data_IF_276264566670
#
_entry.id   IF_276264566670
#
_cell.length_a   1.000
_cell.length_b   1.000
_cell.length_c   1.000
_cell.angle_alpha   90.00
_cell.angle_beta   90.00
_cell.angle_gamma   90.00
#
_symmetry.space_group_name_H-M   'P 1'
#
loop_
_entity.id
_entity.type
_entity.pdbx_description
1 polymer ?
#
# COMPACT_ATOMS: atom_id res chain seq x y z
N UNK A 1 40.11 20.34 33.50
CA UNK A 1 41.01 19.57 32.50
C UNK A 1 40.23 18.52 31.42
N UNK A 2 40.30 18.84 29.97
CA UNK A 2 39.83 17.86 29.06
C UNK A 2 38.28 17.79 28.94
N UNK A 3 37.89 19.07 27.98
CA UNK A 3 38.22 18.74 26.13
C UNK A 3 37.74 17.51 25.39
N UNK A 4 37.13 17.36 24.52
CA UNK A 4 36.94 16.60 23.23
C UNK A 4 35.66 17.13 22.71
N UNK A 5 35.74 18.32 21.43
CA UNK A 5 36.31 17.78 20.32
C UNK A 5 34.94 18.23 19.39
N UNK A 6 34.55 19.27 19.30
CA UNK A 6 33.20 19.30 18.24
C UNK A 6 34.06 19.38 16.94
N UNK A 7 34.21 18.53 16.13
CA UNK A 7 34.45 18.61 14.37
C UNK A 7 33.53 18.22 13.61
N UNK A 8 32.91 19.52 13.22
CA UNK A 8 32.08 19.64 12.12
C UNK A 8 32.44 19.40 10.96
N UNK A 9 33.02 18.40 9.73
CA UNK A 9 32.88 18.81 8.60
C UNK A 9 32.07 18.66 7.69
N UNK A 10 32.11 19.86 7.47
CA UNK A 10 31.24 20.81 6.57
C UNK A 10 31.86 19.76 5.21
N UNK A 11 31.34 18.87 4.84
CA UNK A 11 31.27 18.29 3.46
C UNK A 11 29.99 18.50 2.34
N UNK A 12 30.28 19.44 1.68
CA UNK A 12 29.57 20.14 0.59
C UNK A 12 30.00 18.95 -0.58
N UNK A 13 29.10 18.07 -0.91
CA UNK A 13 29.51 16.74 -1.46
C UNK A 13 28.33 17.62 -2.65
N UNK A 14 28.49 18.46 -3.90
CA UNK A 14 27.79 18.35 -5.06
C UNK A 14 27.24 17.20 -5.41
N UNK A 15 26.12 17.07 -4.96
CA UNK A 15 25.27 15.63 -6.13
C UNK A 15 25.31 16.13 -6.74
N UNK A 16 26.21 15.77 -7.88
CA UNK A 16 25.43 15.60 -9.38
C UNK A 16 24.46 14.96 -9.51
N UNK A 17 23.38 14.79 -9.64
CA UNK A 17 22.10 13.95 -9.61
C UNK A 17 21.83 13.73 -10.94
N UNK A 18 22.48 12.74 -11.13
CA UNK A 18 21.88 11.88 -12.29
C UNK A 18 20.79 11.75 -12.51
N UNK A 19 19.57 11.87 -13.04
CA UNK A 19 18.51 11.83 -13.45
C UNK A 19 18.19 10.13 -13.33
N UNK A 20 18.09 9.08 -12.54
CA UNK A 20 18.20 8.11 -12.96
C UNK A 20 16.63 7.91 -14.27
N UNK A 21 17.01 7.26 -15.60
CA UNK A 21 15.72 7.00 -16.59
C UNK A 21 15.12 5.77 -16.54
N UNK A 22 14.23 6.42 -15.71
CA UNK A 22 12.59 5.60 -15.65
C UNK A 22 12.35 5.27 -16.91
N UNK A 23 12.26 3.81 -17.62
CA UNK A 23 11.45 3.55 -18.53
C UNK A 23 10.05 3.43 -18.06
N UNK A 24 9.54 4.90 -18.47
CA UNK A 24 8.26 5.27 -18.00
C UNK A 24 6.85 4.48 -19.30
N UNK A 25 6.60 3.63 -18.96
CA UNK A 25 5.35 2.57 -19.65
C UNK A 25 4.15 2.91 -19.38
N UNK A 26 3.78 3.95 -19.96
CA UNK A 26 2.09 3.97 -19.90
C UNK A 26 1.08 3.25 -19.88
N UNK A 27 -0.17 3.05 -19.62
CA UNK A 27 -0.69 1.84 -19.99
C UNK A 27 -1.62 1.97 -20.87
N UNK A 28 -1.21 0.96 -21.75
CA UNK A 28 -2.19 0.39 -22.65
C UNK A 28 -3.43 -0.37 -22.28
N UNK A 29 -4.25 -0.13 -21.40
CA UNK A 29 -5.76 -0.93 -21.08
C UNK A 29 -6.08 -2.21 -21.63
N UNK A 30 -5.02 -2.92 -21.73
CA UNK A 30 -4.86 -4.56 -22.17
C UNK A 30 -5.62 -5.62 -21.12
N UNK A 31 -5.30 -5.36 -19.65
CA UNK A 31 -5.42 -6.11 -18.57
C UNK A 31 -7.29 -6.51 -18.37
N UNK A 32 -7.73 -7.66 -18.74
CA UNK A 32 -9.30 -7.71 -17.59
C UNK A 32 -8.21 -7.78 -15.82
N UNK A 33 -9.38 -7.85 -15.26
CA UNK A 33 -9.24 -8.21 -13.96
C UNK A 33 -9.03 -9.66 -13.75
N UNK A 34 -9.63 -10.43 -14.28
CA UNK A 34 -8.89 -12.19 -14.63
C UNK A 34 -7.77 -12.19 -14.71
N UNK A 35 -7.08 -11.84 -16.15
CA UNK A 35 -5.81 -11.55 -16.65
C UNK A 35 -4.89 -11.22 -15.72
N UNK A 36 -5.03 -10.10 -14.90
CA UNK A 36 -3.88 -9.97 -13.67
C UNK A 36 -4.11 -10.85 -12.27
N UNK A 37 -5.74 -11.42 -12.10
CA UNK A 37 -5.02 -12.76 -11.62
C UNK A 37 -4.69 -13.63 -11.87
N UNK A 38 -5.11 -13.93 -12.92
CA UNK A 38 -4.37 -15.45 -13.47
C UNK A 38 -2.57 -15.48 -13.49
N UNK A 39 -1.72 -14.14 -13.60
CA UNK A 39 -0.84 -13.82 -13.77
C UNK A 39 -0.24 -13.88 -12.03
N UNK A 40 -1.00 -13.25 -11.40
CA UNK A 40 -0.72 -13.34 -9.65
C UNK A 40 -0.62 -14.89 -9.32
N UNK A 41 -1.91 -15.68 -9.65
CA UNK A 41 -1.95 -16.56 -9.18
C UNK A 41 -1.52 -17.96 -9.64
N UNK A 42 -0.01 -17.65 -10.48
CA UNK A 42 0.00 -19.08 -11.54
C UNK A 42 1.17 -19.78 -10.93
N UNK A 43 1.97 -19.08 -10.45
CA UNK A 43 3.48 -19.42 -9.92
C UNK A 43 3.55 -19.23 -8.74
N UNK A 44 2.37 -20.17 -8.08
CA UNK A 44 2.77 -20.43 -6.42
C UNK A 44 3.87 -21.15 -5.39
N UNK A 45 4.09 -20.93 -4.51
CA UNK A 45 5.47 -20.99 -4.11
C UNK A 45 5.55 -22.62 -3.37
N UNK A 46 5.62 -23.41 -3.37
CA UNK A 46 5.85 -24.78 -2.92
C UNK A 46 6.36 -24.04 -1.49
N UNK A 47 7.13 -23.39 -0.65
CA UNK A 47 7.56 -23.24 -0.05
C UNK A 47 8.13 -21.77 0.47
N UNK A 48 7.33 -21.10 1.15
CA UNK A 48 7.18 -19.60 1.88
C UNK A 48 8.50 -19.20 1.47
N UNK A 49 9.30 -17.91 1.03
CA UNK A 49 10.59 -17.42 0.96
C UNK A 49 10.22 -16.68 1.88
N UNK A 50 11.34 -16.46 2.89
CA UNK A 50 11.78 -15.45 3.48
C UNK A 50 12.67 -14.24 3.36
N UNK A 51 12.44 -13.49 2.20
CA UNK A 51 12.93 -12.42 1.58
C UNK A 51 13.40 -11.19 2.47
N UNK A 52 14.80 -10.73 2.31
CA UNK A 52 15.40 -9.99 3.28
C UNK A 52 15.53 -8.92 2.77
N UNK A 53 15.07 -7.66 3.58
CA UNK A 53 15.77 -6.29 2.76
C UNK A 53 17.26 -5.67 3.10
N UNK A 54 17.70 -5.57 1.83
CA UNK A 54 18.91 -5.02 1.41
C UNK A 54 19.36 -3.79 2.08
N UNK A 55 20.10 -3.00 2.83
CA UNK A 55 20.25 -2.03 2.57
C UNK A 55 21.10 -1.38 1.85
N UNK A 56 22.11 -2.13 1.50
CA UNK A 56 23.05 -1.97 0.70
C UNK A 56 22.45 -1.82 -0.78
N UNK A 57 21.63 -2.63 -1.09
CA UNK A 57 20.85 -2.35 -2.39
C UNK A 57 20.12 -0.87 -2.64
N UNK A 58 19.50 -0.18 -1.17
CA UNK A 58 18.95 0.95 -1.05
C UNK A 58 19.59 2.05 -1.80
N UNK A 59 20.72 2.06 -1.71
CA UNK A 59 21.61 3.21 -2.25
C UNK A 59 22.75 2.96 -3.78
N UNK A 60 21.85 1.88 -4.37
CA UNK A 60 22.01 1.95 -5.47
C UNK A 60 21.69 3.03 -6.90
N UNK A 61 22.58 4.08 -7.30
CA UNK A 61 22.61 4.44 -8.37
C UNK A 61 22.11 4.06 -9.51
N UNK A 62 22.25 2.89 -9.98
CA UNK A 62 21.89 2.20 -11.12
C UNK A 62 20.11 1.25 -10.63
N UNK A 63 19.63 1.30 -9.50
CA UNK A 63 18.25 1.03 -9.29
C UNK A 63 18.25 0.46 -7.65
N UNK A 64 18.12 1.48 -7.06
CA UNK A 64 18.11 1.90 -6.05
C UNK A 64 16.57 2.38 -5.62
N UNK A 65 16.30 2.86 -3.96
CA UNK A 65 15.11 3.22 -3.36
C UNK A 65 14.35 4.15 -4.38
N UNK A 66 14.97 5.08 -4.65
CA UNK A 66 14.82 6.23 -5.41
C UNK A 66 14.05 5.74 -7.12
N UNK A 67 14.72 4.59 -7.46
CA UNK A 67 14.37 3.81 -8.57
C UNK A 67 13.03 3.78 -8.68
N UNK A 68 12.81 3.13 -7.41
CA UNK A 68 11.58 2.30 -7.23
C UNK A 68 10.36 2.96 -6.95
N UNK A 69 10.63 4.25 -5.99
CA UNK A 69 9.66 5.65 -5.92
C UNK A 69 9.52 5.97 -7.25
N UNK A 70 10.22 6.24 -8.10
CA UNK A 70 9.78 6.51 -9.21
C UNK A 70 8.98 5.99 -10.38
N UNK A 71 9.40 4.78 -10.15
CA UNK A 71 8.69 3.12 -11.04
C UNK A 71 7.23 3.51 -10.43
N UNK A 72 7.14 3.21 -9.20
CA UNK A 72 5.45 4.11 -8.38
C UNK A 72 5.00 4.42 -8.71
N UNK A 73 5.43 5.79 -8.79
CA UNK A 73 4.92 6.95 -8.84
C UNK A 73 4.71 7.70 -10.68
N UNK A 74 5.19 6.97 -11.31
CA UNK A 74 4.85 6.84 -12.67
C UNK A 74 4.65 6.06 -13.67
N UNK A 75 4.89 4.39 -13.33
CA UNK A 75 4.41 4.14 -14.50
C UNK A 75 3.22 2.91 -14.01
N UNK A 76 2.61 2.73 -15.02
CA UNK A 76 0.69 2.52 -14.96
C UNK A 76 0.91 1.57 -15.25
N UNK A 77 1.41 0.31 -15.81
CA UNK A 77 1.25 -1.02 -15.71
C UNK A 77 0.73 -1.77 -14.20
N UNK A 78 0.04 -3.02 -14.54
CA UNK A 78 -0.76 -3.60 -13.29
C UNK A 78 0.21 -4.63 -13.14
N UNK A 79 0.97 -5.27 -14.22
CA UNK A 79 2.08 -6.09 -14.05
C UNK A 79 3.25 -5.71 -15.05
N UNK A 80 4.27 -6.48 -14.26
CA UNK A 80 5.44 -5.67 -14.40
C UNK A 80 6.33 -6.99 -15.09
N UNK A 81 7.59 -7.05 -15.46
CA UNK A 81 8.72 -7.92 -15.56
C UNK A 81 9.18 -7.84 -14.43
N UNK A 82 9.66 -8.92 -14.20
CA UNK A 82 10.12 -9.54 -12.49
C UNK A 82 11.14 -8.57 -12.11
N UNK A 83 11.05 -7.89 -10.93
CA UNK A 83 11.75 -7.08 -10.38
C UNK A 83 11.61 -7.71 -8.44
N UNK A 84 12.48 -7.46 -8.28
CA UNK A 84 12.97 -7.33 -6.66
C UNK A 84 12.70 -5.78 -5.71
N UNK A 85 11.53 -6.14 -4.96
CA UNK A 85 11.05 -5.45 -4.23
C UNK A 85 12.11 -5.04 -2.96
N UNK A 86 12.32 -4.06 -2.88
CA UNK A 86 13.23 -3.20 -1.93
C UNK A 86 12.36 -2.83 -0.72
N UNK A 87 11.46 -2.68 -0.73
CA UNK A 87 10.42 -2.42 0.82
C UNK A 87 9.15 -3.56 0.07
N UNK A 88 8.28 -3.76 1.63
CA UNK A 88 7.12 -4.88 1.22
C UNK A 88 7.86 -5.83 0.73
N UNK A 89 8.82 -6.58 0.72
CA UNK A 89 9.29 -7.97 -0.29
C UNK A 89 8.38 -9.41 -0.07
N UNK A 90 7.92 -9.36 1.05
CA UNK A 90 7.13 -10.64 1.56
C UNK A 90 5.59 -10.30 1.75
N UNK A 91 4.53 -11.09 0.64
CA UNK A 91 3.36 -10.63 0.56
C UNK A 91 2.87 -12.24 0.82
N UNK A 92 1.27 -11.69 0.01
CA UNK A 92 0.12 -12.61 -0.03
C UNK A 92 -0.76 -11.60 -0.91
N UNK A 93 -1.31 -12.34 -1.86
CA UNK A 93 -1.77 -11.47 -2.51
C UNK A 93 -3.82 -12.20 -2.64
N UNK A 94 -4.69 -10.71 -2.68
CA UNK A 94 -6.04 -11.54 -3.13
C UNK A 94 -6.87 -11.54 -4.25
N UNK A 95 -7.75 -11.63 -3.94
CA UNK A 95 -8.81 -11.48 -5.15
C UNK A 95 -9.78 -11.48 -4.07
N UNK A 96 -10.88 -10.09 -4.60
CA UNK A 96 -12.15 -9.71 -3.54
C UNK A 96 -13.04 -8.86 -4.25
N UNK A 97 -13.84 -8.39 -3.66
CA UNK A 97 -14.66 -7.45 -3.65
C UNK A 97 -14.68 -5.92 -2.88
N UNK A 98 -14.44 -5.19 -3.09
CA UNK A 98 -15.03 -4.14 -2.74
C UNK A 98 -16.32 -3.38 -2.68
N UNK A 99 -16.77 -3.25 -1.28
CA UNK A 99 -18.74 -3.16 -1.42
C UNK A 99 -18.68 -1.34 -0.20
N UNK A 100 -19.48 -0.49 -0.87
CA UNK A 100 -19.72 0.64 -0.09
C UNK A 100 -21.56 0.07 0.14
N UNK A 101 -21.63 0.13 1.30
CA UNK A 101 -23.45 0.22 1.66
C UNK A 101 -23.76 1.24 2.73
N UNK A 102 -22.85 2.05 3.16
CA UNK A 102 -23.62 3.68 4.60
C UNK A 102 -23.18 4.85 3.61
N UNK A 103 -24.65 5.78 4.00
CA UNK A 103 -24.65 6.88 2.76
C UNK A 103 -23.31 7.73 3.46
N UNK A 104 -22.58 8.16 2.75
CA UNK A 104 -21.63 9.50 2.75
C UNK A 104 -21.46 10.41 2.01
N UNK A 105 -20.78 11.43 2.09
CA UNK A 105 -20.90 12.42 1.30
C UNK A 105 -19.84 12.63 0.20
N UNK A 106 -18.82 11.62 -0.19
CA UNK A 106 -17.59 11.02 -0.88
C UNK A 106 -18.17 10.83 -2.10
N UNK A 107 -17.49 11.12 -3.10
CA UNK A 107 -17.41 10.57 -4.59
C UNK A 107 -17.06 9.20 -5.01
N UNK A 108 -17.16 9.12 -6.12
CA UNK A 108 -16.86 7.88 -6.75
C UNK A 108 -16.91 6.74 -6.05
N UNK A 109 -15.96 5.56 -5.94
CA UNK A 109 -16.20 3.99 -5.12
C UNK A 109 -16.31 4.64 -3.57
N UNK A 110 -16.57 5.63 -3.28
CA UNK A 110 -16.43 6.02 -1.75
C UNK A 110 -18.52 6.29 -1.91
N UNK A 111 -19.17 6.12 -2.98
CA UNK A 111 -20.26 6.61 -3.10
C UNK A 111 -21.24 5.06 -2.14
N UNK A 112 -22.31 5.11 -1.69
CA UNK A 112 -23.03 4.05 -1.17
C UNK A 112 -23.85 3.83 -2.41
N UNK A 113 -23.37 1.99 -2.31
CA UNK A 113 -23.83 1.04 -3.49
C UNK A 113 -22.35 0.49 -4.12
N UNK A 114 -21.55 1.66 -4.17
CA UNK A 114 -20.57 1.12 -4.98
C UNK A 114 -19.91 -0.53 -4.60
N UNK A 115 -19.99 -1.26 -5.64
CA UNK A 115 -19.40 -2.63 -5.57
C UNK A 115 -18.20 -2.25 -6.92
N UNK A 116 -17.03 -2.74 -6.62
CA UNK A 116 -15.79 -3.15 -7.58
C UNK A 116 -14.95 -4.39 -7.48
N UNK A 117 -14.38 -5.33 -8.17
CA UNK A 117 -13.74 -6.46 -8.27
C UNK A 117 -12.10 -5.15 -7.91
N UNK A 118 -11.56 -6.00 -7.08
CA UNK A 118 -10.50 -5.64 -6.01
C UNK A 118 -9.39 -7.01 -6.13
N UNK A 119 -8.08 -6.45 -6.73
CA UNK A 119 -6.98 -6.90 -6.39
C UNK A 119 -6.28 -6.26 -5.52
N UNK A 120 -5.97 -7.16 -4.47
CA UNK A 120 -5.13 -6.60 -3.09
C UNK A 120 -3.88 -7.29 -3.23
N UNK A 121 -2.69 -7.06 -1.91
CA UNK A 121 -1.55 -7.47 -1.15
C UNK A 121 -1.38 -7.21 0.04
N UNK A 122 -1.64 -8.07 0.91
CA UNK A 122 -1.08 -7.75 2.36
C UNK A 122 0.88 -8.44 2.60
N UNK A 123 1.37 -7.49 3.03
CA UNK A 123 2.70 -7.53 2.81
C UNK A 123 3.30 -6.88 4.37
N UNK A 124 4.19 -7.68 5.17
CA UNK A 124 5.87 -6.63 5.36
C UNK A 124 6.80 -6.21 4.84
N UNK A 125 6.58 -4.66 5.20
CA UNK A 125 7.54 -3.78 4.79
C UNK A 125 8.80 -4.12 5.15
N UNK A 126 9.15 -4.92 6.07
CA UNK A 126 10.75 -5.21 6.31
C UNK A 126 10.80 -6.56 6.27
N UNK A 127 11.88 -7.42 6.51
CA UNK A 127 12.18 -8.65 6.85
C UNK A 127 11.41 -9.82 7.07
N UNK A 128 10.90 -8.98 8.42
CA UNK A 128 10.45 -9.88 9.43
C UNK A 128 9.04 -10.60 8.59
N UNK A 129 8.35 -11.79 8.98
CA UNK A 129 7.53 -12.37 8.29
C UNK A 129 6.22 -13.18 9.27
N UNK A 130 7.36 -13.67 10.79
CA UNK A 130 6.79 -14.17 11.67
C UNK A 130 6.54 -13.78 12.92
N UNK A 131 5.49 -14.11 13.28
CA UNK A 131 4.64 -13.81 15.18
C UNK A 131 6.01 -14.17 15.98
N UNK A 132 5.98 -13.31 16.94
CA UNK A 132 7.25 -13.13 18.36
C UNK A 132 8.29 -11.90 17.54
N UNK A 133 7.98 -11.37 16.47
CA UNK A 133 8.71 -10.59 16.21
C UNK A 133 8.07 -9.38 15.79
N UNK A 134 8.81 -7.92 15.89
CA UNK A 134 8.79 -6.69 15.32
C UNK A 134 8.22 -6.68 14.04
N UNK A 135 7.08 -6.58 13.33
CA UNK A 135 6.45 -6.68 12.36
C UNK A 135 6.20 -5.12 11.59
N UNK A 136 6.33 -4.56 10.47
CA UNK A 136 5.27 -3.38 10.02
C UNK A 136 4.39 -3.73 8.59
N UNK A 137 3.33 -4.00 9.12
CA UNK A 137 2.26 -4.17 7.69
C UNK A 137 1.25 -3.70 6.79
N UNK A 138 1.64 -3.74 5.60
CA UNK A 138 0.99 -3.22 4.72
C UNK A 138 -0.05 -4.02 4.32
N UNK A 139 -1.19 -2.95 3.29
CA UNK A 139 -2.42 -3.97 2.72
C UNK A 139 -2.35 -2.66 1.47
N UNK A 140 -2.03 -2.96 -0.01
CA UNK A 140 -2.40 -2.31 -0.95
C UNK A 140 -3.59 -3.12 -1.78
N UNK A 141 -4.51 -2.41 -2.60
CA UNK A 141 -5.68 -2.52 -3.45
C UNK A 141 -5.43 -2.04 -4.38
N UNK A 142 -6.14 -2.54 -5.40
CA UNK A 142 -6.61 -1.98 -6.80
C UNK A 142 -7.94 -2.22 -7.09
N UNK A 143 -8.51 -1.31 -7.41
CA UNK A 143 -10.39 -1.12 -8.10
C UNK A 143 -10.16 -1.50 -9.19
N UNK A 144 -11.40 -2.14 -9.30
CA UNK A 144 -11.90 -2.38 -10.82
C UNK A 144 -13.23 -1.90 -10.91
N UNK A 145 -13.57 -1.02 -11.83
CA UNK A 145 -14.47 -0.32 -11.80
C UNK A 145 -16.09 -1.05 -12.52
N UNK A 146 -16.13 -2.07 -12.53
CA UNK A 146 -16.85 -3.24 -12.90
C UNK A 146 -16.60 -4.50 -12.08
N UNK A 147 -17.98 -5.08 -12.42
CA UNK A 147 -18.10 -6.29 -11.64
C UNK A 147 -18.18 -7.80 -12.55
N UNK A 148 -18.07 -7.40 -14.07
CA UNK A 148 -17.66 -8.63 -15.17
C UNK A 148 -15.75 -8.57 -14.53
N UNK A 149 -15.68 -9.97 -14.59
CA UNK A 149 -14.50 -10.28 -14.14
C UNK A 149 -13.23 -10.08 -15.44
N UNK A 150 -14.01 -10.48 -16.51
CA UNK A 150 -13.48 -10.46 -18.33
C UNK A 150 -13.73 -9.41 -18.98
N UNK A 151 -14.11 -8.02 -18.33
CA UNK A 151 -13.66 -6.76 -18.75
C UNK A 151 -12.50 -5.57 -18.72
N UNK A 152 -12.15 -5.44 -20.06
CA UNK A 152 -11.20 -4.58 -20.00
C UNK A 152 -11.11 -3.46 -20.08
N UNK A 153 -11.37 -2.82 -18.82
CA UNK A 153 -11.78 -1.15 -17.69
C UNK A 153 -11.07 -0.64 -18.63
N UNK A 154 -12.11 0.79 -19.62
CA UNK A 154 -11.47 1.64 -19.87
C UNK A 154 -11.18 3.10 -19.69
N UNK A 155 -11.42 2.57 -17.94
CA UNK A 155 -10.91 3.70 -17.11
C UNK A 155 -9.75 3.40 -16.71
N UNK A 156 -9.02 4.05 -15.84
CA UNK A 156 -7.77 3.53 -14.97
C UNK A 156 -8.29 3.14 -13.85
N UNK A 157 -7.75 2.01 -13.38
CA UNK A 157 -7.96 1.23 -11.76
C UNK A 157 -7.58 2.13 -10.48
N UNK A 158 -8.28 2.32 -10.13
CA UNK A 158 -8.11 3.46 -8.35
C UNK A 158 -6.94 2.31 -7.37
N UNK A 159 -5.73 3.06 -7.09
CA UNK A 159 -5.20 2.18 -6.24
C UNK A 159 -5.27 2.82 -4.79
N UNK A 160 -5.33 1.84 -3.56
CA UNK A 160 -4.91 2.79 -2.44
C UNK A 160 -3.91 1.40 -1.39
N UNK A 161 -2.99 2.34 -0.13
CA UNK A 161 -2.23 1.73 0.39
C UNK A 161 -2.43 2.41 1.81
N UNK A 162 -1.97 0.96 2.62
CA UNK A 162 -2.87 1.35 4.44
C UNK A 162 -1.39 0.48 4.65
N UNK A 163 -1.03 1.19 5.75
CA UNK A 163 -0.04 0.81 6.56
C UNK A 163 0.00 0.82 8.13
N UNK A 164 -0.04 -0.52 9.23
CA UNK A 164 -0.50 -0.26 10.08
C UNK A 164 0.55 0.68 10.69
N UNK A 165 1.77 0.75 10.60
CA UNK A 165 3.15 1.41 11.35
C UNK A 165 4.36 1.48 10.89
N UNK A 166 4.89 2.56 10.68
CA UNK A 166 6.00 2.55 10.13
C UNK A 166 7.12 2.05 10.51
N UNK A 167 7.25 1.99 12.26
CA UNK A 167 8.44 1.18 13.10
C UNK A 167 7.97 -0.49 13.14
N UNK A 168 6.83 -0.55 12.51
CA UNK A 168 6.28 -2.06 13.32
C UNK A 168 5.96 -2.12 14.85
N UNK A 169 5.27 -3.51 15.01
CA UNK A 169 4.51 -3.49 16.40
C UNK A 169 5.13 -5.44 16.88
N UNK A 170 4.68 -5.55 17.82
CA UNK A 170 4.93 -6.87 18.09
C UNK A 170 3.44 -7.60 17.96
N UNK A 171 2.45 -6.91 17.42
CA UNK A 171 1.25 -7.41 17.08
C UNK A 171 1.03 -9.36 17.05
N UNK A 172 0.16 -10.12 17.38
CA UNK A 172 0.32 -11.43 17.36
C UNK A 172 0.11 -11.88 16.05
N UNK A 173 -1.18 -11.21 15.44
CA UNK A 173 -1.68 -11.95 14.01
C UNK A 173 -1.65 -10.18 13.01
N UNK A 174 -1.48 -10.59 12.16
CA UNK A 174 -1.72 -9.44 10.69
C UNK A 174 -3.34 -9.12 11.36
N UNK A 175 -4.63 -9.72 11.66
CA UNK A 175 -5.86 -9.46 11.77
C UNK A 175 -6.22 -8.38 12.81
N UNK A 176 -5.26 -8.26 13.76
CA UNK A 176 -5.29 -7.72 15.17
C UNK A 176 -4.88 -6.09 15.00
N UNK A 177 -4.43 -6.23 13.77
CA UNK A 177 -3.68 -4.28 13.74
C UNK A 177 -4.81 -3.54 12.98
N UNK A 178 -4.66 -2.14 12.60
CA UNK A 178 -5.18 -1.55 11.92
C UNK A 178 -4.53 -0.81 11.07
N UNK A 179 -4.84 -0.78 9.65
CA UNK A 179 -3.97 -0.50 8.46
C UNK A 179 -4.93 0.63 8.23
N UNK A 180 -4.05 2.10 8.58
CA UNK A 180 -4.44 3.35 7.86
C UNK A 180 -3.60 4.01 6.34
N UNK A 181 -4.27 5.22 5.40
CA UNK A 181 -3.48 5.81 4.72
C UNK A 181 -2.52 6.84 5.10
N UNK A 182 -2.21 7.11 6.56
CA UNK A 182 -1.70 7.94 7.08
C UNK A 182 -1.27 7.24 8.40
N UNK A 183 -0.31 6.19 8.24
CA UNK A 183 0.20 5.67 9.61
C UNK A 183 1.07 6.08 10.39
N UNK A 184 1.19 6.08 11.72
CA UNK A 184 2.54 6.28 13.22
C UNK A 184 3.44 6.20 12.34
N UNK A 185 3.94 6.52 12.47
CA UNK A 185 6.10 6.45 12.70
C UNK A 185 6.43 6.03 14.41
N UNK A 186 5.81 4.53 14.65
CA UNK A 186 6.74 4.35 16.27
C UNK A 186 8.23 3.79 15.80
N UNK A 187 9.18 4.57 17.03
CA UNK A 187 10.64 4.00 17.01
C UNK A 187 10.62 2.98 17.55
N UNK A 188 11.07 2.00 17.02
CA UNK A 188 10.89 0.20 17.51
C UNK A 188 12.84 0.12 17.52
N UNK A 189 13.25 -0.87 18.16
CA UNK A 189 14.32 -1.22 18.18
C UNK A 189 14.99 -1.43 16.60
N UNK A 190 13.96 -2.12 15.94
CA UNK A 190 13.81 -2.23 15.07
C UNK A 190 13.98 -0.82 13.75
N UNK A 191 13.17 -0.22 13.97
CA UNK A 191 13.66 0.81 13.51
C UNK A 191 15.14 1.75 13.66
N UNK A 192 15.39 1.75 14.90
CA UNK A 192 17.21 2.44 15.61
C UNK A 192 17.74 1.05 14.57
N UNK A 193 17.73 0.17 14.50
CA UNK A 193 18.44 -1.28 14.07
C UNK A 193 18.70 -0.99 12.84
N UNK A 194 17.46 -0.04 12.15
CA UNK A 194 17.52 0.44 10.68
C UNK A 194 17.61 1.34 10.12
N UNK A 195 18.11 2.38 10.98
CA UNK A 195 17.80 3.81 10.74
C UNK A 195 18.07 3.71 9.63
N UNK A 196 19.43 3.99 9.19
CA UNK A 196 19.95 4.18 7.42
C UNK A 196 18.63 4.15 6.54
N UNK A 197 18.16 2.78 6.66
CA UNK A 197 16.57 2.51 5.71
C UNK A 197 15.58 3.48 5.93
N UNK A 198 15.29 3.82 6.89
CA UNK A 198 14.22 4.90 7.25
C UNK A 198 14.40 6.10 6.91
N UNK A 199 15.65 6.54 6.89
CA UNK A 199 15.90 7.72 6.23
C UNK A 199 16.31 7.63 5.01
N UNK A 200 16.57 6.91 4.38
CA UNK A 200 17.13 6.45 2.63
C UNK A 200 15.57 6.82 2.04
N UNK A 201 14.56 5.60 2.49
CA UNK A 201 13.14 5.76 2.16
C UNK A 201 12.77 6.95 2.52
N UNK A 202 12.68 7.77 3.49
CA UNK A 202 11.82 8.92 3.51
C UNK A 202 12.66 10.11 2.88
N UNK A 203 13.92 10.11 2.54
CA UNK A 203 14.64 11.03 1.63
C UNK A 203 13.94 10.41 -0.19
N UNK A 204 13.99 9.14 -0.68
CA UNK A 204 13.95 9.10 -1.87
C UNK A 204 12.25 9.22 -2.24
N UNK A 205 11.42 9.23 -1.23
CA UNK A 205 10.36 9.37 -1.42
C UNK A 205 9.93 11.14 -1.29
N UNK A 206 10.13 11.92 -0.29
CA UNK A 206 10.38 13.05 -0.31
C UNK A 206 10.41 13.81 -1.51
N UNK A 207 11.87 13.62 -2.02
CA UNK A 207 12.03 13.90 -2.99
C UNK A 207 11.39 13.88 -4.35
N UNK A 208 10.79 12.65 -4.29
CA UNK A 208 9.52 12.28 -5.05
C UNK A 208 8.17 12.63 -5.06
N UNK A 209 7.82 12.85 -3.92
CA UNK A 209 6.81 12.63 -3.45
C UNK A 209 6.30 14.14 -2.19
N UNK A 210 5.64 15.01 -2.67
CA UNK A 210 5.36 15.74 -1.94
C UNK A 210 5.11 16.02 -0.52
N UNK A 211 4.35 14.91 -0.06
CA UNK A 211 3.67 14.40 1.26
C UNK A 211 3.92 12.70 1.47
N UNK A 212 4.91 12.24 2.06
CA UNK A 212 5.56 10.91 1.96
C UNK A 212 4.71 10.30 3.13
N UNK A 213 4.32 11.27 4.13
CA UNK A 213 2.96 10.30 5.48
C UNK A 213 1.90 10.19 4.96
N UNK A 214 1.28 10.49 3.92
CA UNK A 214 -0.21 10.17 3.92
C UNK A 214 -0.35 9.57 2.58
N UNK A 215 -1.28 8.73 2.22
CA UNK A 215 -1.72 8.72 0.49
C UNK A 215 -2.71 9.06 0.38
N UNK A 216 -3.27 9.66 -0.47
CA UNK A 216 -4.22 10.37 -0.49
C UNK A 216 -5.18 9.60 -1.37
N UNK A 217 -6.89 9.72 -1.25
CA UNK A 217 -7.84 9.21 -1.80
C UNK A 217 -8.36 9.49 -2.63
N UNK A 218 -7.88 10.57 -3.43
CA UNK A 218 -8.92 10.83 -4.51
C UNK A 218 -9.21 9.98 -5.80
N UNK A 219 -7.67 8.88 -5.93
CA UNK A 219 -8.28 7.80 -7.06
C UNK A 219 -9.39 7.01 -7.45
N UNK A 220 -9.65 6.51 -5.56
CA UNK A 220 -11.13 5.85 -5.51
C UNK A 220 -12.27 6.96 -5.59
N UNK A 221 -11.89 7.99 -5.37
CA UNK A 221 -13.78 8.95 -5.02
C UNK A 221 -13.50 9.72 -6.30
N UNK A 222 -12.31 9.37 -7.35
CA UNK A 222 -12.49 9.93 -9.35
C UNK A 222 -12.75 9.26 -9.72
N UNK A 223 -12.69 7.39 -9.52
CA UNK A 223 -12.97 6.59 -10.56
C UNK A 223 -14.95 6.53 -10.48
N UNK A 224 -14.89 6.00 -11.95
CA UNK A 224 -16.36 6.35 -12.51
C UNK A 224 -17.05 7.45 -12.49
N UNK A 225 -16.29 8.91 -11.85
CA UNK A 225 -16.95 9.89 -11.77
C UNK A 225 -16.82 10.50 -13.13
N UNK A 226 -17.64 11.63 -13.51
CA UNK A 226 -17.73 12.40 -15.17
C UNK A 226 -16.20 14.01 -14.32
N UNK A 227 -15.32 14.26 -15.06
CA UNK A 227 -14.19 14.96 -14.85
C UNK A 227 -14.27 16.30 -14.79
N UNK A 228 -15.87 16.83 -14.66
CA UNK A 228 -16.41 18.36 -14.08
C UNK A 228 -16.91 17.73 -13.05
N UNK A 229 -17.23 17.17 -12.39
CA UNK A 229 -17.78 16.96 -10.75
C UNK A 229 -16.98 17.22 -10.09
N UNK A 230 -18.13 18.19 -8.89
CA UNK A 230 -17.16 18.44 -7.75
C UNK A 230 -16.96 17.43 -6.58
N UNK A 231 -15.82 16.58 -6.52
CA UNK A 231 -15.68 15.25 -5.67
C UNK A 231 -15.08 15.98 -4.34
N UNK A 232 -15.98 15.57 -3.45
CA UNK A 232 -15.39 15.04 -1.93
C UNK A 232 -14.78 13.94 -1.83
N UNK A 233 -13.24 14.27 -1.82
CA UNK A 233 -12.58 12.62 -1.41
C UNK A 233 -12.47 12.85 0.55
N UNK A 234 -12.10 11.77 1.06
CA UNK A 234 -12.07 11.48 2.17
C UNK A 234 -10.54 12.01 2.77
N UNK A 235 -10.15 12.44 3.86
CA UNK A 235 -8.80 12.53 3.91
C UNK A 235 -8.23 11.86 4.16
N UNK A 236 -8.61 10.64 5.61
CA UNK A 236 -8.55 8.95 5.84
C UNK A 236 -9.29 8.35 5.82
N UNK A 237 -8.46 7.10 5.64
CA UNK A 237 -9.29 5.67 5.23
C UNK A 237 -8.41 4.88 6.36
N UNK A 238 -9.15 3.51 7.09
CA UNK A 238 -8.24 2.62 7.82
C UNK A 238 -9.40 1.29 7.09
N UNK A 239 -8.44 0.15 7.33
CA UNK A 239 -9.27 -1.15 7.68
C UNK A 239 -8.93 -1.76 9.10
N UNK A 240 -9.58 -2.56 9.06
CA UNK A 240 -9.92 -3.30 10.34
C UNK A 240 -10.72 -4.99 9.89
N UNK A 241 -9.80 -5.93 10.49
CA UNK A 241 -10.81 -7.40 10.74
C UNK A 241 -11.98 -7.36 11.19
N UNK A 242 -12.86 -7.69 10.31
CA UNK A 242 -14.22 -7.44 11.09
C UNK A 242 -14.69 -8.78 11.45
N UNK A 243 -13.92 -9.61 11.57
CA UNK A 243 -14.16 -11.47 12.60
C UNK A 243 -12.56 -11.52 13.02
N UNK A 244 -12.96 -11.65 14.54
CA UNK A 244 -12.13 -11.97 15.77
C UNK A 244 -11.75 -13.28 15.33
N UNK A 245 -11.96 -14.36 14.59
CA UNK A 245 -11.61 -15.62 14.87
C UNK A 245 -9.51 -15.55 13.86
N UNK A 246 -8.83 -15.68 14.65
CA UNK A 246 -7.13 -15.67 14.51
C UNK A 246 -7.21 -16.65 13.81
N UNK A 247 -6.02 -16.90 13.06
CA UNK A 247 -5.45 -18.20 12.51
C UNK A 247 -4.07 -18.09 13.34
N UNK A 248 -4.04 -19.33 14.08
CA UNK A 248 -2.95 -18.87 14.87
C UNK A 248 -1.79 -20.05 14.01
N UNK A 249 -1.16 -19.34 13.18
CA UNK A 249 -0.02 -19.63 12.35
C UNK A 249 1.15 -18.90 12.81
N UNK A 250 2.71 -19.04 12.03
CA UNK A 250 3.76 -18.37 12.88
C UNK A 250 4.01 -17.83 11.60
N UNK A 251 3.68 -17.73 10.04
CA UNK A 251 3.92 -16.40 9.18
C UNK A 251 2.63 -15.84 8.32
N UNK A 252 2.34 -14.50 9.24
CA UNK A 252 0.94 -13.87 8.47
C UNK A 252 0.29 -14.67 6.95
N UNK A 253 0.90 -15.16 6.33
CA UNK A 253 0.83 -15.39 5.28
C UNK A 253 -0.39 -16.31 5.13
N UNK A 254 0.15 -17.72 6.34
CA UNK A 254 -0.39 -18.76 6.36
C UNK A 254 -1.86 -18.09 7.37
N UNK A 255 -1.39 -17.24 8.12
CA UNK A 255 -2.64 -16.56 8.55
C UNK A 255 -3.71 -16.24 8.29
N UNK A 256 -3.12 -15.33 6.86
CA UNK A 256 -4.38 -14.70 5.88
C UNK A 256 -4.54 -15.67 4.68
N UNK A 257 -4.35 -17.06 4.77
CA UNK A 257 -5.07 -17.75 3.59
C UNK A 257 -6.73 -17.91 3.37
N UNK A 258 -6.97 -17.60 2.28
CA UNK A 258 -8.40 -17.79 1.86
C UNK A 258 -8.82 -18.73 0.93
N UNK A 259 -10.05 -19.51 1.41
CA UNK A 259 -10.75 -20.42 0.84
C UNK A 259 -11.73 -20.07 0.97
N UNK A 260 -12.45 -19.93 -0.56
CA UNK A 260 -13.51 -19.90 -0.40
C UNK A 260 -15.12 -20.02 0.00
N UNK A 261 -15.04 -20.39 1.16
CA UNK A 261 -16.04 -21.09 2.33
C UNK A 261 -15.59 -20.18 3.30
N UNK A 262 -14.55 -19.34 3.57
CA UNK A 262 -13.98 -18.73 4.51
C UNK A 262 -13.45 -17.74 4.71
N UNK A 263 -13.97 -16.36 3.64
CA UNK A 263 -13.95 -15.43 3.06
C UNK A 263 -13.24 -14.50 4.34
N UNK A 264 -12.23 -13.75 4.01
CA UNK A 264 -11.39 -12.81 5.09
C UNK A 264 -12.04 -11.72 4.70
N UNK A 265 -12.60 -10.73 5.79
CA UNK A 265 -13.37 -9.18 5.49
C UNK A 265 -12.97 -8.44 6.49
N UNK A 266 -12.49 -7.31 5.65
CA UNK A 266 -12.04 -6.34 6.55
C UNK A 266 -13.09 -4.65 6.68
N UNK A 267 -13.54 -4.13 7.67
CA UNK A 267 -14.36 -2.86 7.64
C UNK A 267 -13.31 -1.87 6.99
N UNK A 268 -14.25 -0.98 6.36
CA UNK A 268 -13.40 0.02 5.66
C UNK A 268 -14.64 1.45 6.58
N UNK A 269 -13.61 2.27 7.05
CA UNK A 269 -14.35 3.61 7.90
C UNK A 269 -12.99 4.64 6.77
N UNK A 270 -13.77 5.51 7.18
CA UNK A 270 -13.18 7.01 6.51
C UNK A 270 -13.58 8.21 7.61
N UNK A 271 -12.49 9.03 7.06
CA UNK A 271 -12.88 10.71 8.31
C UNK A 271 -12.11 11.47 7.12
N UNK A 272 -13.03 12.60 7.87
CA UNK A 272 -12.48 13.90 6.92
C UNK A 272 -11.61 14.90 7.92
N UNK A 273 -12.55 14.64 9.27
CA UNK A 273 -12.72 15.38 10.37
C UNK A 273 -11.63 15.06 11.62
N UNK A 274 -11.10 15.76 12.82
CA UNK A 274 -10.49 15.37 13.67
C UNK A 274 -11.01 16.42 14.79
N UNK A 275 -10.73 16.10 16.13
CA UNK A 275 -10.80 16.43 17.45
C UNK A 275 -10.15 16.31 18.10
N UNK A 276 -8.94 17.14 18.61
CA UNK A 276 -7.58 16.49 19.84
C UNK A 276 -6.99 15.53 18.99
N UNK A 277 -6.36 15.58 17.64
CA UNK A 277 -6.09 14.96 16.98
C UNK A 277 -6.57 13.68 16.70
N UNK A 278 -7.70 13.04 17.55
CA UNK A 278 -8.63 11.83 17.46
C UNK A 278 -9.21 12.12 16.38
N UNK A 279 -9.52 10.90 14.77
CA UNK A 279 -9.97 11.33 13.47
C UNK A 279 -11.56 10.93 13.99
N UNK A 280 -12.64 11.73 13.20
CA UNK A 280 -13.74 11.23 13.31
C UNK A 280 -14.26 10.23 12.70
N UNK A 281 -13.97 8.81 12.76
CA UNK A 281 -13.82 7.86 12.48
C UNK A 281 -15.44 7.50 11.96
N UNK A 282 -15.72 7.19 10.64
CA UNK A 282 -17.23 6.67 10.44
C UNK A 282 -16.98 5.44 9.32
N UNK A 283 -17.64 4.38 9.78
CA UNK A 283 -17.65 2.82 9.03
C UNK A 283 -18.76 3.12 7.84
N UNK A 284 -18.17 2.85 6.74
CA UNK A 284 -18.96 2.95 5.53
C UNK A 284 -19.08 1.74 4.59
N UNK A 285 -18.04 0.55 4.71
CA UNK A 285 -18.99 -0.63 4.51
C UNK A 285 -17.26 -1.73 4.26
N UNK A 286 -17.44 -2.72 3.44
CA UNK A 286 -16.59 -3.87 3.22
C UNK A 286 -15.74 -4.32 2.32
N UNK A 287 -14.38 -4.79 2.60
CA UNK A 287 -13.48 -5.86 1.68
C UNK A 287 -14.00 -7.14 1.97
N UNK A 288 -14.11 -7.82 1.16
CA UNK A 288 -14.14 -9.09 1.09
C UNK A 288 -13.72 -9.70 0.23
N UNK A 289 -12.86 -10.77 0.75
CA UNK A 289 -11.52 -11.32 0.07
C UNK A 289 -11.81 -12.77 0.02
N UNK A 290 -11.90 -13.15 -1.07
CA UNK A 290 -12.66 -15.07 -1.33
C UNK A 290 -11.18 -15.84 -2.10
N UNK A 291 -10.14 -15.42 -2.51
CA UNK A 291 -9.48 -16.29 -2.95
C UNK A 291 -7.72 -15.62 -2.39
N UNK A 292 -6.99 -16.45 -2.26
CA UNK A 292 -5.45 -15.85 -1.97
C UNK A 292 -4.68 -16.48 -2.77
N UNK A 293 -2.97 -16.01 -3.15
CA UNK A 293 -2.25 -16.67 -3.76
C UNK A 293 -0.76 -15.89 -3.06
N UNK A 294 -0.03 -17.08 -2.30
CA UNK A 294 1.38 -16.65 -1.97
C UNK A 294 2.43 -17.17 -3.60
N UNK A 295 2.99 -16.36 -4.49
CA UNK A 295 3.38 -16.59 -5.78
C UNK A 295 4.40 -15.75 -6.08
N UNK A 296 5.36 -15.96 -7.24
CA UNK A 296 6.55 -15.31 -7.16
C UNK A 296 6.03 -14.12 -7.90
N UNK A 297 5.01 -14.00 -9.12
CA UNK A 297 4.24 -13.16 -9.55
C UNK A 297 3.39 -12.01 -8.78
N UNK A 298 2.92 -12.35 -7.82
CA UNK A 298 2.32 -11.68 -6.22
C UNK A 298 3.73 -10.72 -5.92
N UNK A 299 4.65 -11.33 -5.83
CA UNK A 299 6.10 -10.89 -4.77
C UNK A 299 6.61 -9.75 -5.84
N UNK A 300 6.65 -10.41 -7.09
CA UNK A 300 7.73 -10.00 -8.22
C UNK A 300 7.04 -9.03 -9.39
N UNK A 301 6.09 -9.14 -9.60
CA UNK A 301 5.12 -8.38 -10.73
C UNK A 301 4.06 -7.86 -10.91
N UNK A 302 3.52 -7.82 -9.73
CA UNK A 302 2.11 -7.34 -9.58
C UNK A 302 2.70 -5.65 -9.01
N UNK A 303 1.67 -4.82 -9.10
CA UNK A 303 2.18 -3.44 -9.35
C UNK A 303 1.04 -2.54 -9.05
N UNK A 304 1.72 -2.13 -8.21
CA UNK A 304 0.27 -0.61 -7.52
C UNK A 304 0.93 0.71 -7.82
N UNK A 305 0.57 1.79 -9.08
CA UNK A 305 1.42 2.59 -8.83
C UNK A 305 0.52 3.88 -7.70
N UNK A 306 0.93 4.30 -6.98
CA UNK A 306 0.87 5.87 -5.93
C UNK A 306 0.16 6.90 -6.67
N UNK A 307 -0.79 7.19 -6.30
CA UNK A 307 -1.58 8.53 -6.48
C UNK A 307 -0.12 9.70 -6.35
N UNK A 308 0.09 10.35 -7.31
CA UNK A 308 0.79 11.88 -7.04
C UNK A 308 0.09 12.72 -6.25
N UNK A 309 0.50 13.27 -5.55
CA UNK A 309 -0.06 14.62 -4.85
C UNK A 309 -0.74 15.51 -5.68
N UNK A 310 -1.98 15.88 -4.92
CA UNK A 310 -3.02 16.92 -5.52
C UNK A 310 -2.92 17.86 -4.30
N UNK A 311 -2.47 19.46 -4.78
CA UNK A 311 -3.12 20.03 -3.22
C UNK A 311 -4.46 21.19 -3.54
N UNK A 312 -5.22 20.42 -4.94
CA UNK A 312 -6.59 21.03 -5.27
C UNK A 312 -7.43 20.08 -4.26
N UNK A 313 -7.25 19.09 -3.55
CA UNK A 313 -8.32 18.06 -2.82
C UNK A 313 -9.67 18.66 -2.31
N UNK A 314 -10.71 18.30 -2.33
CA UNK A 314 -11.53 19.30 -1.39
C UNK A 314 -11.93 18.06 -0.62
N UNK A 315 -11.87 18.43 0.32
CA UNK A 315 -12.43 17.74 2.23
C UNK A 315 -13.48 18.44 2.62
N UNK A 316 -14.31 17.27 3.44
CA UNK A 316 -15.51 17.63 4.26
C UNK A 316 -15.16 18.50 5.24
N UNK A 317 -15.11 19.66 5.02
CA UNK A 317 -15.16 20.73 6.29
C UNK A 317 -15.91 20.61 7.55
N UNK A 318 -15.38 21.16 8.63
CA UNK A 318 -16.52 21.38 9.75
C UNK A 318 -17.00 22.21 9.41
N UNK A 319 -18.69 22.11 9.92
CA UNK A 319 -19.76 23.08 9.98
C UNK A 319 -19.17 24.13 11.37
#
# INVERSE_FOLDING_TARGET
>A
MKLLLFIFILLTLSSCSSKAEVNVVKKENTFSFNDIWSVVSADVYAQLPQTKVSYFKLSNENGGIAHDAMRTLYNDADILEPFEKLAHPNGICFKGIWKIDVQNPYGGYFKQGSEALLIARASTAMSNTKSGSTRAFGFAGKLFATMDPQEISKQASANFFLIENLGGTDAKHYSDVILTNEPPASVTMEVVKNIAYGLKVSNAFSDADKNPSIRQLYPISYLGENANAKILTPKWMKIEAADSKRVDEKDFREELKVERSKPLVFNISVASKSVEEEQEWQMIGTIKLDASATSFSCDRRLHFKHPLWRDDLEYERSK
#
